data_IF_703368489853
#
_entry.id   IF_703368489853
#
_cell.length_a   1.000
_cell.length_b   1.000
_cell.length_c   1.000
_cell.angle_alpha   90.00
_cell.angle_beta   90.00
_cell.angle_gamma   90.00
#
_symmetry.space_group_name_H-M   'P 1'
#
loop_
_entity.id
_entity.type
_entity.pdbx_description
1 polymer ?
#
# COMPACT_ATOMS: atom_id res chain seq x y z
N UNK A 1 -28.84 -26.32 -14.38
CA UNK A 1 -27.70 -25.47 -13.62
C UNK A 1 -27.81 -25.39 -12.46
N UNK A 2 -26.95 -25.58 -11.99
CA UNK A 2 -26.40 -25.47 -10.49
C UNK A 2 -26.67 -23.95 -10.04
N UNK A 3 -27.28 -24.14 -8.74
CA UNK A 3 -27.71 -22.74 -8.29
C UNK A 3 -26.49 -21.87 -7.43
N UNK A 4 -25.87 -20.63 -7.92
CA UNK A 4 -24.74 -20.14 -7.93
C UNK A 4 -24.54 -19.56 -6.66
N UNK A 5 -25.50 -19.68 -5.91
CA UNK A 5 -26.07 -18.78 -4.48
C UNK A 5 -25.76 -19.60 -3.55
N UNK A 6 -25.94 -21.24 -3.53
CA UNK A 6 -25.19 -22.07 -2.56
C UNK A 6 -24.33 -21.85 -1.94
N UNK A 7 -23.55 -21.49 -2.23
CA UNK A 7 -22.07 -21.10 -1.58
C UNK A 7 -21.90 -19.71 -0.78
N UNK A 8 -23.22 -18.92 -0.78
CA UNK A 8 -23.15 -17.39 -0.08
C UNK A 8 -23.07 -17.48 1.48
N UNK A 9 -23.70 -18.33 2.55
CA UNK A 9 -24.01 -18.97 3.74
C UNK A 9 -22.74 -19.81 4.07
N UNK A 10 -21.68 -20.34 3.15
CA UNK A 10 -20.44 -20.97 3.58
C UNK A 10 -19.21 -20.05 4.10
N UNK A 11 -19.03 -20.74 5.14
CA UNK A 11 -17.88 -19.86 5.82
C UNK A 11 -16.35 -19.85 4.42
N UNK A 12 -16.07 -18.71 4.72
CA UNK A 12 -14.68 -18.72 3.47
C UNK A 12 -14.16 -19.54 3.49
N UNK A 13 -13.49 -20.20 2.32
CA UNK A 13 -12.27 -20.85 2.35
C UNK A 13 -11.23 -20.20 2.76
N UNK A 14 -10.36 -20.85 3.37
CA UNK A 14 -9.10 -20.61 4.52
C UNK A 14 -8.31 -20.11 2.97
N UNK A 15 -7.45 -19.66 2.70
CA UNK A 15 -6.60 -18.87 2.00
C UNK A 15 -5.45 -19.40 2.23
N UNK A 16 -4.47 -20.10 1.15
CA UNK A 16 -3.37 -20.36 1.59
C UNK A 16 -2.27 -19.76 2.24
N UNK A 17 -1.45 -20.07 3.09
CA UNK A 17 -0.87 -19.11 3.98
C UNK A 17 0.28 -18.04 3.46
N UNK A 18 1.13 -19.02 2.36
CA UNK A 18 1.91 -18.34 1.38
C UNK A 18 1.15 -17.37 0.61
N UNK A 19 -0.36 -17.60 -0.08
CA UNK A 19 -0.58 -16.40 -0.67
C UNK A 19 -1.49 -14.98 -0.32
N UNK A 20 -1.35 -15.44 1.43
CA UNK A 20 -2.12 -14.28 2.63
C UNK A 20 -1.13 -14.04 2.46
N UNK A 21 0.18 -14.06 3.27
CA UNK A 21 1.37 -13.13 3.29
C UNK A 21 2.05 -12.45 2.08
N UNK A 22 2.30 -13.12 1.20
CA UNK A 22 2.44 -11.96 -0.50
C UNK A 22 1.55 -10.91 -0.58
N UNK A 23 -0.13 -11.43 -0.75
CA UNK A 23 -0.83 -10.24 -0.82
C UNK A 23 -0.48 -8.78 0.47
N UNK A 24 -0.61 -9.56 0.94
CA UNK A 24 -0.28 -8.66 3.05
C UNK A 24 0.85 -7.75 2.42
N UNK A 25 1.95 -8.14 2.07
CA UNK A 25 3.09 -7.64 1.39
C UNK A 25 2.91 -6.52 0.44
N UNK A 26 1.80 -6.99 -0.95
CA UNK A 26 2.22 -6.19 -2.08
C UNK A 26 1.36 -4.74 -1.41
N UNK A 27 0.15 -5.33 -0.08
CA UNK A 27 -0.75 -4.06 -0.03
C UNK A 27 -0.11 -3.22 0.91
N UNK A 28 1.03 -3.89 1.61
CA UNK A 28 1.49 -2.56 2.80
C UNK A 28 2.90 -2.21 1.99
N UNK A 29 3.36 -1.99 0.77
CA UNK A 29 3.78 -1.64 -0.34
C UNK A 29 2.95 -0.49 -0.81
N UNK A 30 1.86 -0.63 -1.63
CA UNK A 30 0.99 0.04 -1.74
C UNK A 30 0.24 1.42 -0.52
N UNK A 31 0.54 0.97 0.25
CA UNK A 31 -0.02 1.69 1.80
C UNK A 31 0.79 2.63 1.67
N UNK A 32 2.05 2.24 2.05
CA UNK A 32 3.41 3.43 2.35
C UNK A 32 3.67 3.84 1.21
N UNK A 33 3.80 3.81 0.22
CA UNK A 33 3.80 4.65 -1.26
C UNK A 33 1.83 5.54 -1.26
N UNK A 34 1.21 5.47 -0.36
CA UNK A 34 -0.27 6.28 -0.82
C UNK A 34 0.16 7.49 0.30
N UNK A 35 0.87 6.55 1.40
CA UNK A 35 1.07 7.42 2.67
C UNK A 35 2.13 8.62 2.46
N UNK A 36 3.20 8.17 1.32
CA UNK A 36 4.23 8.81 1.08
C UNK A 36 4.11 10.23 0.12
N UNK A 37 2.66 9.56 -0.82
CA UNK A 37 2.61 10.65 -1.52
C UNK A 37 1.71 11.85 -1.25
N UNK A 38 0.81 10.71 0.06
CA UNK A 38 -0.32 11.81 0.74
C UNK A 38 0.63 12.91 1.41
N UNK A 39 1.85 12.32 2.08
CA UNK A 39 2.70 13.56 3.03
C UNK A 39 3.09 14.44 2.22
N UNK A 40 3.86 13.62 1.38
CA UNK A 40 4.71 14.69 0.36
C UNK A 40 4.00 15.20 -1.01
N UNK A 41 2.68 14.79 -1.04
CA UNK A 41 1.71 15.36 -2.54
C UNK A 41 1.82 17.08 -2.29
N UNK A 42 2.35 17.65 -0.99
CA UNK A 42 2.82 18.99 -1.03
C UNK A 42 3.99 19.80 -0.22
N UNK A 43 4.78 19.54 -1.41
CA UNK A 43 6.02 20.44 -2.45
C UNK A 43 7.17 19.44 -1.68
N UNK A 44 6.97 17.70 -1.73
CA UNK A 44 8.23 17.44 -1.94
C UNK A 44 9.22 17.99 -2.49
N UNK A 45 9.53 18.35 -3.88
CA UNK A 45 10.48 19.72 -4.58
C UNK A 45 11.01 19.96 -3.51
N UNK A 46 10.55 21.61 -3.24
CA UNK A 46 10.27 22.74 -1.96
C UNK A 46 11.22 21.97 -1.22
N UNK A 47 10.60 21.09 0.08
CA UNK A 47 11.92 20.12 0.95
C UNK A 47 13.05 19.67 0.25
N UNK A 48 13.27 18.64 -0.43
CA UNK A 48 14.40 18.47 -1.09
C UNK A 48 15.52 19.35 -1.53
N UNK A 49 14.96 20.41 -1.93
CA UNK A 49 15.55 21.62 -2.39
C UNK A 49 15.84 22.56 -1.42
N UNK A 50 14.86 22.42 -0.20
CA UNK A 50 15.57 23.29 0.77
C UNK A 50 16.52 22.34 1.70
N UNK A 51 16.64 21.06 2.00
CA UNK A 51 17.33 20.42 2.81
C UNK A 51 18.73 20.36 1.88
N UNK A 52 18.93 20.47 0.59
CA UNK A 52 19.93 20.34 -0.51
C UNK A 52 20.74 21.52 0.03
N UNK A 53 20.12 22.73 -0.18
CA UNK A 53 20.40 24.21 0.04
C UNK A 53 20.87 24.50 1.15
N UNK A 54 20.29 24.23 2.17
CA UNK A 54 20.92 23.90 3.43
C UNK A 54 21.89 23.36 4.29
N UNK A 55 22.54 22.69 3.01
CA UNK A 55 23.38 21.58 3.29
C UNK A 55 24.65 22.08 2.30
N UNK A 56 24.50 22.58 1.42
CA UNK A 56 25.80 23.22 0.61
C UNK A 56 25.98 24.88 1.69
N UNK A 57 25.19 25.51 2.16
CA UNK A 57 25.73 26.60 3.14
C UNK A 57 26.11 26.65 4.40
N UNK A 58 26.35 25.32 5.04
CA UNK A 58 27.23 25.39 6.01
C UNK A 58 28.51 24.32 5.39
#
# INVERSE_FOLDING_TARGET
>A
MENPFRDIDKPLKSVPAELKAKVMNDIAIAKLIMELAELFSYNLGDVIETVMSKREKN
#
